data_IF_300391606297
#
_entry.id   IF_300391606297
#
_cell.length_a   1.000
_cell.length_b   1.000
_cell.length_c   1.000
_cell.angle_alpha   90.00
_cell.angle_beta   90.00
_cell.angle_gamma   90.00
#
_symmetry.space_group_name_H-M   'P 1'
#
loop_
_entity.id
_entity.type
_entity.pdbx_description
1 polymer ?
#
# COMPACT_ATOMS: atom_id res chain seq x y z
N UNK A 1 7.61 -13.49 8.37
CA UNK A 1 7.18 -14.07 9.53
C UNK A 1 5.83 -12.74 9.63
N UNK A 2 4.21 -13.35 9.92
CA UNK A 2 3.60 -12.43 9.56
C UNK A 2 3.18 -11.65 11.87
N UNK A 3 4.23 -10.37 11.51
CA UNK A 3 3.91 -9.72 13.56
C UNK A 3 2.20 -10.66 13.35
N UNK A 4 2.37 -10.64 14.93
CA UNK A 4 1.74 -11.37 15.83
C UNK A 4 0.94 -9.53 16.23
N UNK A 5 -0.27 -9.27 15.55
CA UNK A 5 -0.90 -7.71 16.02
C UNK A 5 -1.85 -8.13 17.33
N UNK A 6 -1.25 -7.04 18.19
CA UNK A 6 -2.12 -6.87 19.56
C UNK A 6 -3.78 -6.63 18.54
N UNK A 7 -4.48 -6.94 19.77
CA UNK A 7 -6.33 -6.63 19.79
C UNK A 7 -6.50 -5.22 19.26
N UNK A 8 -5.73 -4.36 19.83
CA UNK A 8 -6.05 -2.97 19.57
C UNK A 8 -5.28 -2.40 18.36
N UNK A 9 -4.25 -2.90 17.68
CA UNK A 9 -3.63 -2.95 16.61
C UNK A 9 -4.34 -3.24 15.51
N UNK A 10 -5.06 -4.30 15.74
CA UNK A 10 -5.84 -5.09 14.79
C UNK A 10 -7.42 -4.02 14.64
N UNK A 11 -8.40 -3.83 15.66
CA UNK A 11 -8.94 -2.84 16.26
C UNK A 11 -8.81 -1.25 15.06
N UNK A 12 -7.74 -0.92 15.41
CA UNK A 12 -6.84 0.15 15.13
C UNK A 12 -7.18 -0.07 12.86
N UNK A 13 -6.87 -1.11 12.79
CA UNK A 13 -6.40 -0.90 11.13
C UNK A 13 -7.57 -1.22 10.76
N UNK A 14 -8.71 -1.80 11.03
CA UNK A 14 -10.15 -2.39 11.02
C UNK A 14 -10.89 -1.00 10.57
N UNK A 15 -10.95 -0.12 12.26
CA UNK A 15 -11.82 1.27 12.07
C UNK A 15 -10.64 2.46 11.16
N UNK A 16 -9.98 2.44 11.12
CA UNK A 16 -9.04 3.12 9.72
C UNK A 16 -9.90 3.27 8.94
N UNK A 17 -10.03 2.15 7.90
CA UNK A 17 -10.22 1.82 6.64
C UNK A 17 -12.09 2.13 6.50
N UNK A 18 -12.73 2.00 7.77
CA UNK A 18 -14.14 1.65 7.60
C UNK A 18 -15.07 3.00 8.37
N UNK A 19 -14.39 2.98 9.61
CA UNK A 19 -15.27 3.94 10.15
C UNK A 19 -14.53 5.45 10.54
N UNK A 20 -13.63 5.65 10.58
CA UNK A 20 -12.33 6.54 10.33
C UNK A 20 -12.09 7.54 8.95
N UNK A 21 -12.51 6.58 7.61
CA UNK A 21 -12.17 7.18 6.70
C UNK A 21 -10.67 8.06 5.88
N UNK A 22 -9.97 6.90 6.91
CA UNK A 22 -8.41 7.18 7.22
C UNK A 22 -7.76 8.57 7.85
N UNK A 23 -8.89 8.72 8.91
CA UNK A 23 -8.24 9.63 9.91
C UNK A 23 -7.48 8.76 11.10
N UNK A 24 -6.04 8.81 11.25
CA UNK A 24 -5.66 8.26 12.11
C UNK A 24 -5.82 8.13 13.73
N UNK A 25 -6.35 9.81 14.05
CA UNK A 25 -6.50 10.28 15.12
C UNK A 25 -8.01 9.67 15.22
N UNK A 26 -8.94 9.73 14.91
CA UNK A 26 -9.82 9.12 14.75
C UNK A 26 -9.76 7.79 15.01
N UNK A 27 -9.39 7.39 14.17
CA UNK A 27 -9.50 5.30 14.08
C UNK A 27 -8.39 4.74 15.77
N UNK A 28 -7.14 5.85 16.17
CA UNK A 28 -6.62 5.60 17.50
C UNK A 28 -8.02 5.46 18.50
N UNK A 29 -9.08 6.68 18.38
CA UNK A 29 -10.18 6.82 19.66
C UNK A 29 -10.99 5.51 19.51
N UNK A 30 -11.45 5.21 18.21
CA UNK A 30 -12.41 3.83 18.10
C UNK A 30 -11.54 2.63 18.70
N UNK A 31 -9.84 2.35 18.05
CA UNK A 31 -9.58 1.46 18.63
C UNK A 31 -9.76 1.40 20.07
N UNK A 32 -9.78 2.16 20.86
CA UNK A 32 -9.65 1.85 22.72
C UNK A 32 -8.13 2.38 23.15
N UNK A 33 -7.21 3.40 21.86
CA UNK A 33 -5.59 3.91 22.45
C UNK A 33 -6.33 4.82 23.58
N UNK A 34 -5.11 5.11 24.40
CA UNK A 34 -5.40 6.66 25.44
C UNK A 34 -5.14 7.85 24.22
N UNK A 35 -5.98 8.87 24.82
CA UNK A 35 -5.45 9.83 23.84
C UNK A 35 -3.97 10.87 24.17
N UNK A 36 -3.44 10.51 25.32
CA UNK A 36 -2.41 10.58 25.27
C UNK A 36 -1.42 10.26 24.91
N UNK A 37 -1.31 8.69 23.79
CA UNK A 37 -0.58 8.07 23.30
C UNK A 37 -0.44 8.99 21.65
N UNK A 38 0.91 9.00 21.41
CA UNK A 38 1.12 9.69 20.39
C UNK A 38 0.55 8.69 18.80
N UNK A 39 -0.03 8.71 17.74
CA UNK A 39 -0.56 8.36 17.18
C UNK A 39 0.76 7.55 16.08
N UNK A 40 1.71 9.17 16.30
CA UNK A 40 2.93 8.61 15.11
C UNK A 40 3.62 7.10 15.77
N UNK A 41 3.66 6.67 17.01
CA UNK A 41 4.45 5.61 17.76
C UNK A 41 3.65 4.41 17.04
N UNK A 42 1.95 4.65 17.19
CA UNK A 42 1.54 3.82 16.29
C UNK A 42 1.37 3.55 15.22
N UNK A 43 1.37 4.63 14.07
CA UNK A 43 1.52 4.17 12.88
C UNK A 43 2.70 3.77 12.31
N UNK A 44 4.00 4.12 13.04
CA UNK A 44 4.84 3.89 12.80
C UNK A 44 5.10 2.66 12.85
N UNK A 45 4.86 2.20 14.44
CA UNK A 45 4.74 0.37 14.56
C UNK A 45 4.09 -0.66 13.45
N UNK A 46 2.88 0.28 12.63
CA UNK A 46 1.98 -0.32 12.08
C UNK A 46 2.27 -0.33 10.21
N UNK A 47 3.21 0.23 10.08
CA UNK A 47 3.32 0.98 8.82
C UNK A 47 3.47 -0.41 7.78
N UNK A 48 3.78 -0.99 8.19
CA UNK A 48 4.04 -2.39 7.13
C UNK A 48 2.60 -2.77 6.50
N UNK A 49 2.18 -2.53 7.96
CA UNK A 49 0.11 -3.69 8.06
C UNK A 49 -0.60 -2.74 7.61
N UNK A 50 -0.50 -1.25 7.90
CA UNK A 50 -1.26 0.12 7.33
C UNK A 50 -1.21 -0.42 5.29
N UNK A 51 0.01 -0.16 5.01
CA UNK A 51 0.51 -0.63 3.58
C UNK A 51 -0.51 -1.89 3.09
N UNK A 52 -0.51 -2.85 3.91
CA UNK A 52 -0.90 -3.92 2.94
C UNK A 52 -2.30 -3.96 3.27
N UNK A 53 -2.97 -3.29 4.40
CA UNK A 53 -4.50 -3.43 4.24
C UNK A 53 -5.01 -2.17 3.66
N UNK A 54 -4.01 -1.25 2.85
CA UNK A 54 -4.15 -0.52 1.95
C UNK A 54 -4.79 -0.64 0.68
N UNK A 55 -3.03 -1.96 0.27
CA UNK A 55 -3.35 -2.58 -0.90
C UNK A 55 -4.91 -3.47 -1.22
N UNK A 56 -4.75 -4.04 -0.10
CA UNK A 56 -6.15 -4.74 -0.10
C UNK A 56 -7.37 -4.05 -0.20
N UNK A 57 -7.36 -2.86 0.14
CA UNK A 57 -8.36 -1.77 0.47
C UNK A 57 -8.54 -1.38 -1.34
N UNK A 58 -7.35 -1.00 -2.23
CA UNK A 58 -7.64 -0.71 -3.24
C UNK A 58 -8.11 -2.01 -4.33
N UNK A 59 -7.59 -3.65 -3.90
CA UNK A 59 -8.12 -4.32 -4.24
C UNK A 59 -9.84 -4.66 -4.53
N UNK A 60 -10.43 -3.90 -3.13
CA UNK A 60 -11.87 -3.99 -2.83
C UNK A 60 -12.25 -2.86 -3.58
N UNK A 61 -11.70 -1.53 -3.85
CA UNK A 61 -12.33 -0.66 -4.22
C UNK A 61 -12.04 -0.63 -5.88
N UNK A 62 -11.07 -1.30 -6.45
CA UNK A 62 -10.77 -1.15 -8.03
C UNK A 62 -12.14 -1.69 -8.63
N UNK A 63 -12.69 -2.76 -8.46
CA UNK A 63 -14.15 -3.03 -8.76
C UNK A 63 -14.61 -1.95 -9.24
N UNK A 64 -14.97 -0.99 -8.31
CA UNK A 64 -16.10 0.22 -8.01
C UNK A 64 -15.82 1.45 -9.05
N UNK A 65 -14.28 1.33 -8.84
CA UNK A 65 -13.83 2.61 -9.76
C UNK A 65 -13.90 1.95 -11.45
N UNK A 66 -13.43 0.98 -11.92
CA UNK A 66 -13.91 -0.34 -13.03
C UNK A 66 -14.94 -0.02 -13.80
N UNK A 67 -16.61 -0.12 -12.89
CA UNK A 67 -17.74 -0.03 -13.11
C UNK A 67 -18.10 1.70 -13.19
N UNK A 68 -17.56 2.20 -12.83
CA UNK A 68 -17.58 3.81 -12.60
C UNK A 68 -17.02 4.24 -14.06
N UNK A 69 -16.09 3.55 -14.73
CA UNK A 69 -15.48 3.80 -16.33
C UNK A 69 -16.18 3.66 -17.20
N UNK A 70 -16.59 2.46 -16.79
CA UNK A 70 -18.01 1.82 -17.82
C UNK A 70 -19.28 2.52 -18.10
N UNK A 71 -19.65 2.99 -16.72
CA UNK A 71 -20.54 4.06 -16.40
C UNK A 71 -20.89 5.44 -17.54
N UNK A 72 -19.40 5.80 -17.26
CA UNK A 72 -18.71 6.69 -17.84
C UNK A 72 -19.07 7.37 -18.79
N UNK A 73 -18.28 5.77 -19.67
CA UNK A 73 -18.51 5.12 -21.10
C UNK A 73 -19.71 5.24 -22.00
N UNK A 74 -20.89 5.07 -21.43
CA UNK A 74 -22.22 4.46 -21.42
C UNK A 74 -22.92 5.96 -21.47
N UNK A 75 -22.58 6.75 -20.43
CA UNK A 75 -23.48 7.98 -20.35
C UNK A 75 -22.42 9.53 -20.36
N UNK A 76 -21.70 9.71 -21.67
CA UNK A 76 -20.20 10.83 -21.37
C UNK A 76 -21.38 11.81 -20.99
N UNK A 77 -22.18 12.65 -20.71
CA UNK A 77 -23.03 13.72 -20.38
C UNK A 77 -23.14 13.99 -19.02
N UNK A 78 -22.42 13.27 -18.16
CA UNK A 78 -21.85 14.07 -16.56
C UNK A 78 -20.73 14.76 -16.82
N UNK A 79 -21.38 16.16 -15.93
CA UNK A 79 -20.23 16.97 -15.31
C UNK A 79 -19.41 16.39 -14.85
N UNK A 80 -18.11 16.36 -15.06
CA UNK A 80 -16.83 16.58 -13.99
C UNK A 80 -16.55 14.75 -14.64
N UNK A 81 -16.91 14.26 -15.67
CA UNK A 81 -16.28 12.74 -15.93
C UNK A 81 -15.10 12.85 -16.79
N UNK A 82 -14.21 13.60 -16.71
CA UNK A 82 -12.78 14.12 -17.29
C UNK A 82 -11.93 13.48 -15.72
N UNK A 83 -12.54 14.43 -14.97
CA UNK A 83 -12.01 13.84 -13.65
C UNK A 83 -12.17 12.40 -12.59
N UNK A 84 -13.46 12.14 -13.02
CA UNK A 84 -14.14 11.09 -12.27
C UNK A 84 -13.30 9.88 -13.22
N UNK A 85 -12.97 10.08 -14.17
CA UNK A 85 -12.08 8.96 -15.33
C UNK A 85 -10.76 8.92 -14.71
N UNK A 86 -10.18 9.97 -14.47
CA UNK A 86 -8.96 10.30 -14.24
C UNK A 86 -8.87 9.50 -12.77
N UNK A 87 -9.35 10.29 -12.09
CA UNK A 87 -9.05 9.09 -10.41
C UNK A 87 -9.59 7.89 -10.70
N UNK A 88 -10.73 7.50 -11.57
CA UNK A 88 -10.85 5.90 -11.50
C UNK A 88 -9.58 5.56 -12.00
N UNK A 89 -9.04 5.67 -13.02
CA UNK A 89 -7.80 5.46 -13.50
C UNK A 89 -6.49 5.72 -12.67
N UNK A 90 -6.68 6.15 -11.82
CA UNK A 90 -5.43 6.42 -10.94
C UNK A 90 -5.65 5.50 -9.65
N UNK A 91 -6.66 4.53 -9.48
CA UNK A 91 -6.85 4.13 -8.29
C UNK A 91 -6.83 2.91 -9.06
N UNK A 92 -7.24 2.46 -10.25
CA UNK A 92 -6.98 1.58 -11.12
C UNK A 92 -5.31 0.48 -10.78
N UNK A 93 -4.53 1.80 -11.39
CA UNK A 93 -3.02 1.91 -11.22
C UNK A 93 -2.51 1.57 -9.93
N UNK A 94 -2.68 2.12 -9.20
CA UNK A 94 -3.15 1.89 -7.27
C UNK A 94 -2.96 0.35 -7.36
N UNK A 95 -4.18 -0.29 -7.68
CA UNK A 95 -4.43 -1.47 -7.57
C UNK A 95 -3.54 -2.82 -7.93
N UNK A 96 -2.72 -2.20 -8.84
CA UNK A 96 -2.00 -3.02 -9.81
C UNK A 96 -2.82 -3.52 -11.26
N UNK A 97 -3.84 -3.20 -11.50
CA UNK A 97 -4.61 -3.17 -13.13
C UNK A 97 -4.11 -2.01 -13.70
N UNK A 98 -2.92 -1.39 -13.35
CA UNK A 98 -2.45 -0.69 -14.17
C UNK A 98 -0.74 -1.31 -14.77
N UNK A 99 -0.18 -0.09 -15.43
CA UNK A 99 1.26 -0.86 -16.06
C UNK A 99 1.60 -0.55 -14.85
N UNK A 100 2.54 -1.60 -14.27
CA UNK A 100 3.47 -2.29 -13.75
C UNK A 100 5.05 -1.13 -14.20
N UNK A 101 5.76 -0.42 -13.66
CA UNK A 101 6.57 -0.11 -13.90
C UNK A 101 7.96 -0.76 -13.76
N UNK A 102 7.94 -1.69 -14.46
CA UNK A 102 9.48 -2.57 -13.79
C UNK A 102 10.37 -2.00 -14.02
N UNK A 103 10.77 -1.44 -12.57
CA UNK A 103 11.76 -0.92 -12.72
C UNK A 103 13.05 -2.54 -12.70
N UNK A 104 13.47 -2.63 -13.61
CA UNK A 104 14.55 -3.33 -13.86
C UNK A 104 15.77 -2.79 -13.20
N UNK A 105 16.15 -3.21 -12.05
CA UNK A 105 17.01 -3.18 -11.51
C UNK A 105 17.95 -4.25 -11.65
N UNK A 106 18.44 -3.77 -12.80
CA UNK A 106 19.82 -4.83 -13.46
C UNK A 106 21.14 -4.05 -12.74
N UNK A 107 21.23 -4.36 -11.56
CA UNK A 107 22.71 -4.04 -10.68
C UNK A 107 23.95 -4.09 -11.79
N UNK A 108 24.02 -3.17 -12.23
CA UNK A 108 25.21 -3.10 -13.03
C UNK A 108 26.28 -2.95 -11.86
N UNK A 109 26.38 -3.82 -10.89
CA UNK A 109 27.35 -3.82 -9.78
C UNK A 109 28.22 -4.58 -9.82
N UNK A 110 29.30 -4.56 -10.55
CA UNK A 110 30.32 -5.78 -10.66
C UNK A 110 30.41 -6.75 -9.57
N UNK A 111 29.96 -8.04 -9.85
CA UNK A 111 30.45 -9.34 -8.95
C UNK A 111 32.09 -9.63 -8.56
N UNK A 112 32.20 -8.60 -7.56
CA UNK A 112 33.34 -8.79 -7.33
C UNK A 112 33.33 -10.32 -7.03
N UNK A 113 34.17 -10.74 -7.95
CA UNK A 113 34.68 -12.50 -8.07
C UNK A 113 36.06 -12.76 -6.36
N UNK A 114 35.80 -13.00 -5.44
CA UNK A 114 36.45 -13.38 -4.40
C UNK A 114 37.49 -14.61 -4.67
N UNK A 115 38.95 -14.74 -5.48
CA UNK A 115 39.55 -15.79 -5.74
C UNK A 115 40.21 -16.11 -4.87
N UNK A 116 39.73 -17.11 -3.66
CA UNK A 116 40.94 -17.72 -2.91
C UNK A 116 42.06 -17.70 -3.11
N UNK A 117 43.06 -17.28 -2.33
CA UNK A 117 44.67 -17.34 -2.59
C UNK A 117 45.20 -18.57 -2.86
N UNK A 118 46.05 -18.44 -3.96
CA UNK A 118 46.78 -19.88 -4.19
C UNK A 118 47.92 -20.76 -3.30
N UNK A 119 47.64 -21.28 -2.40
CA UNK A 119 48.14 -22.60 -1.61
C UNK A 119 49.11 -22.97 -2.84
N UNK A 120 50.51 -22.90 -2.59
CA UNK A 120 51.45 -23.79 -3.34
C UNK A 120 52.49 -23.14 -3.62
N UNK A 121 53.44 -23.66 -2.55
CA UNK A 121 55.02 -23.66 -2.23
C UNK A 121 55.52 -24.18 -3.77
N UNK A 122 56.60 -23.40 -4.51
CA UNK A 122 56.67 -24.31 -5.87
C UNK A 122 58.40 -24.50 -5.32
N UNK A 123 58.83 -25.71 -4.79
CA UNK A 123 59.50 -25.84 -4.78
C UNK A 123 60.22 -26.28 -6.49
#
# INVERSE_FOLDING_TARGET
>A
MARQLTENQQKFLEVLFDEAGGDVVQAKRLAGYSEKTPTRLIVEALKDEIADATRSYFARTAPKAAMAMMGALNDPTELGIRDKMSAAKDLLDRAGLGKVDKVDVSSSGGGVFYLPPKEGKNE
#
